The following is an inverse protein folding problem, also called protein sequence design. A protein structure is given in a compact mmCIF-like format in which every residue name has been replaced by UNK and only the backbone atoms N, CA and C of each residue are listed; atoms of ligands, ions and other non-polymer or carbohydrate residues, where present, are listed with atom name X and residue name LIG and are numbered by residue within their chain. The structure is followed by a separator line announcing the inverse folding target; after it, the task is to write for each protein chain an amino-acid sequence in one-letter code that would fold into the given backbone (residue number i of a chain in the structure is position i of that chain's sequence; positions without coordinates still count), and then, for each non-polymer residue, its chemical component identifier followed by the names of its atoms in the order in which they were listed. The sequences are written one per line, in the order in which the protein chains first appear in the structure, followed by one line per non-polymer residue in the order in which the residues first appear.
data_IF_193776137234
#
_entry.id   IF_193776137234
#
_cell.length_a   1.000
_cell.length_b   1.000
_cell.length_c   1.000
_cell.angle_alpha   90.00
_cell.angle_beta   90.00
_cell.angle_gamma   90.00
#
_symmetry.space_group_name_H-M   'P 1'
#
loop_
_entity.id
_entity.type
_entity.pdbx_description
1 polymer ?
#
# COMPACT_ATOMS: atom_id res chain seq x y z
N UNK A 1 13.99 -20.74 -15.60
CA UNK A 1 12.93 -20.32 -15.61
C UNK A 1 12.54 -19.45 -14.74
N UNK A 2 12.63 -17.84 -15.37
CA UNK A 2 12.38 -16.65 -14.16
C UNK A 2 10.79 -17.25 -13.83
N UNK A 3 10.86 -17.25 -12.73
CA UNK A 3 9.54 -16.72 -11.97
C UNK A 3 8.74 -15.47 -12.79
N UNK A 4 7.73 -15.43 -12.96
CA UNK A 4 7.32 -14.20 -12.82
C UNK A 4 7.10 -12.85 -11.95
N UNK A 5 8.07 -12.06 -12.18
CA UNK A 5 8.06 -10.68 -10.70
C UNK A 5 6.75 -10.79 -10.42
N UNK A 6 6.59 -11.56 -9.26
CA UNK A 6 5.53 -11.19 -8.06
C UNK A 6 5.43 -9.77 -7.10
N UNK A 7 4.57 -8.99 -7.41
CA UNK A 7 4.54 -7.86 -6.37
C UNK A 7 3.31 -7.69 -5.29
N UNK A 8 3.59 -7.51 -4.42
CA UNK A 8 2.75 -7.24 -3.34
C UNK A 8 2.26 -6.20 -3.30
N UNK A 9 0.84 -5.86 -2.83
CA UNK A 9 0.12 -4.78 -2.34
C UNK A 9 -0.37 -4.81 -0.96
N UNK A 10 -0.23 -3.34 -0.36
CA UNK A 10 -1.21 -3.16 0.79
C UNK A 10 -1.96 -1.94 0.03
N UNK A 11 -3.38 -2.11 0.25
CA UNK A 11 -4.67 -1.44 -0.05
C UNK A 11 -4.78 -0.68 2.20
N UNK A 12 -4.69 0.29 1.54
CA UNK A 12 -4.49 1.23 3.38
C UNK A 12 -5.93 1.96 3.09
N UNK A 13 -6.83 1.90 4.31
CA UNK A 13 -8.49 3.15 4.31
C UNK A 13 -8.08 3.78 5.80
N UNK A 14 -7.80 4.52 5.79
CA UNK A 14 -7.87 5.59 6.74
C UNK A 14 -9.56 5.54 7.59
N UNK A 15 -9.09 4.91 8.83
CA UNK A 15 -10.35 4.99 10.22
C UNK A 15 -11.03 6.75 10.00
N UNK A 16 -12.03 6.78 10.01
CA UNK A 16 -12.90 7.81 10.26
C UNK A 16 -12.80 8.83 11.46
N UNK A 17 -12.15 9.82 11.71
CA UNK A 17 -11.56 10.53 12.49
C UNK A 17 -12.60 12.23 12.52
N UNK A 18 -13.15 12.71 13.76
CA UNK A 18 -13.41 14.30 13.46
C UNK A 18 -12.31 14.97 14.34
N UNK A 19 -11.63 15.90 13.53
CA UNK A 19 -10.89 17.15 14.22
C UNK A 19 -8.92 16.39 13.39
N UNK A 20 -8.20 17.31 15.00
CA UNK A 20 -7.06 16.85 13.74
C UNK A 20 -5.68 15.76 13.93
N UNK A 21 -6.45 14.48 14.45
CA UNK A 21 -6.41 13.51 13.83
C UNK A 21 -6.62 12.66 13.23
N UNK A 22 -7.38 13.22 12.57
CA UNK A 22 -7.70 12.92 10.75
C UNK A 22 -6.95 13.16 9.78
N UNK A 23 -6.46 14.39 10.55
CA UNK A 23 -5.45 14.85 9.12
C UNK A 23 -4.17 14.85 9.39
N UNK A 24 -3.59 14.41 10.54
CA UNK A 24 -2.32 13.76 11.20
C UNK A 24 -2.13 12.20 10.51
N UNK A 25 -3.28 11.61 10.74
CA UNK A 25 -3.08 10.30 9.91
C UNK A 25 -2.72 10.16 8.45
N UNK A 26 -3.87 11.01 7.77
CA UNK A 26 -4.04 11.02 6.53
C UNK A 26 -2.28 11.65 5.98
N UNK A 27 -1.74 12.57 6.53
CA UNK A 27 -0.39 13.13 5.84
C UNK A 27 0.48 11.91 5.97
N UNK A 28 0.65 11.16 7.74
CA UNK A 28 1.47 9.91 7.44
C UNK A 28 0.86 8.75 6.49
N UNK A 29 -0.03 8.39 5.75
CA UNK A 29 -0.48 7.56 5.35
C UNK A 29 0.19 8.02 3.61
N UNK A 30 0.05 9.44 3.23
CA UNK A 30 0.13 10.20 2.21
C UNK A 30 1.54 9.80 1.88
N UNK A 31 2.31 10.11 2.90
CA UNK A 31 4.08 9.97 2.69
C UNK A 31 4.40 8.61 2.44
N UNK A 32 3.77 7.86 2.59
CA UNK A 32 3.90 5.99 2.54
C UNK A 32 3.68 5.64 1.52
N UNK A 33 2.12 5.93 1.39
CA UNK A 33 1.28 5.27 -0.90
C UNK A 33 2.34 6.01 -1.50
N UNK A 34 2.47 4.80 -2.81
CA UNK A 34 2.43 5.40 -4.02
C UNK A 34 1.25 6.32 -4.86
N UNK A 35 -0.31 6.05 -4.31
CA UNK A 35 -1.08 6.88 -4.34
C UNK A 35 -2.08 6.81 -3.96
N UNK A 36 -3.31 7.32 -4.54
CA UNK A 36 -4.50 7.14 -3.75
C UNK A 36 -5.87 6.80 -5.17
N UNK A 37 -6.71 6.35 -4.64
CA UNK A 37 -7.69 6.09 -5.80
C UNK A 37 -8.96 6.40 -5.40
N UNK A 38 -9.76 7.67 -5.49
CA UNK A 38 -10.43 7.95 -5.42
C UNK A 38 -11.97 7.47 -5.45
N UNK A 39 -12.14 6.34 -6.21
CA UNK A 39 -12.94 5.32 -6.58
C UNK A 39 -13.43 4.50 -5.42
N UNK A 40 -12.37 3.73 -4.98
CA UNK A 40 -12.63 2.52 -3.90
C UNK A 40 -12.07 3.51 -2.52
N UNK A 41 -11.59 4.44 -2.59
CA UNK A 41 -11.22 5.69 -0.97
C UNK A 41 -10.22 4.99 -0.66
N UNK A 42 -8.78 4.57 -1.48
CA UNK A 42 -8.11 3.74 -0.64
C UNK A 42 -6.44 3.93 -1.23
N UNK A 43 -5.70 3.84 -0.07
CA UNK A 43 -4.04 4.31 -0.54
C UNK A 43 -3.61 3.06 -1.21
N UNK A 44 -2.66 2.63 -1.72
CA UNK A 44 -1.82 1.92 -2.43
C UNK A 44 -0.46 1.70 -2.10
N UNK A 45 0.11 0.78 -1.71
CA UNK A 45 1.03 1.02 -1.59
C UNK A 45 1.79 -0.39 -2.43
N UNK A 46 2.70 -0.49 -3.21
CA UNK A 46 3.24 -1.61 -4.02
C UNK A 46 4.53 -1.87 -3.95
N UNK A 47 5.05 -3.11 -3.57
CA UNK A 47 6.74 -3.73 -3.25
C UNK A 47 6.76 -4.71 -4.28
N UNK A 48 7.77 -4.85 -4.24
CA UNK A 48 8.60 -6.20 -4.82
C UNK A 48 8.47 -7.21 -3.03
N UNK A 49 7.61 -8.65 -3.89
CA UNK A 49 7.46 -9.62 -2.94
C UNK A 49 9.07 -10.31 -2.39
N UNK A 50 10.02 -10.15 -2.87
CA UNK A 50 11.57 -10.76 -3.09
C UNK A 50 11.97 -9.99 -1.76
N UNK A 51 11.81 -8.49 -1.97
CA UNK A 51 12.28 -7.38 -0.86
C UNK A 51 11.51 -6.70 -0.52
N UNK A 52 10.68 -7.56 0.71
CA UNK A 52 9.54 -6.94 1.62
C UNK A 52 9.95 -5.33 2.71
N UNK A 53 9.27 -4.78 2.33
CA UNK A 53 9.96 -3.07 2.80
C UNK A 53 9.47 -3.31 4.25
N UNK A 54 9.79 -3.81 5.52
CA UNK A 54 9.92 -4.25 6.63
C UNK A 54 9.61 -3.04 7.56
N UNK A 55 10.18 -1.53 7.45
CA UNK A 55 9.94 -0.65 7.70
C UNK A 55 8.42 -0.09 7.73
N UNK A 56 7.96 -0.29 6.15
CA UNK A 56 7.20 0.31 5.73
C UNK A 56 5.49 -0.34 6.76
N UNK A 57 5.77 -1.88 6.51
CA UNK A 57 4.69 -2.85 6.78
C UNK A 57 4.99 -2.17 8.50
N UNK A 58 5.97 -2.18 9.55
CA UNK A 58 5.95 -2.05 10.72
C UNK A 58 4.92 -0.93 11.25
N UNK A 59 5.68 0.63 9.98
CA UNK A 59 4.83 1.63 9.98
C UNK A 59 3.50 1.40 10.12
N UNK A 60 3.01 0.73 9.14
CA UNK A 60 1.46 0.53 8.41
C UNK A 60 0.68 -0.32 10.01
N UNK A 61 0.92 -1.23 10.54
CA UNK A 61 1.03 -1.66 11.76
C UNK A 61 0.70 -0.53 12.85
N UNK A 62 1.88 -0.32 13.41
CA UNK A 62 1.55 1.25 14.04
C UNK A 62 0.29 2.40 13.70
N UNK A 63 0.17 2.57 12.42
CA UNK A 63 -1.14 3.30 11.83
C UNK A 63 -2.42 2.68 12.24
N UNK A 64 -2.24 1.09 11.91
CA UNK A 64 -3.50 0.56 12.19
C UNK A 64 -3.73 0.50 14.10
N UNK A 65 -2.75 0.17 14.80
CA UNK A 65 -3.27 0.59 16.62
C UNK A 65 -3.34 1.62 16.53
N UNK A 66 -2.58 2.92 16.21
CA UNK A 66 -2.93 4.22 16.82
C UNK A 66 -4.25 4.88 16.25
N UNK A 67 -3.98 4.58 15.00
CA UNK A 67 -5.78 5.45 14.29
C UNK A 67 -6.71 3.93 14.10
N UNK A 68 -6.46 2.45 14.22
CA UNK A 68 -7.55 2.45 13.62
C UNK A 68 -7.66 1.71 12.32
N UNK A 69 -6.18 2.34 11.26
CA UNK A 69 -6.03 2.23 10.26
C UNK A 69 -5.93 0.70 9.50
N UNK A 70 -7.18 0.56 8.22
CA UNK A 70 -7.02 -0.74 7.96
C UNK A 70 -5.83 -1.06 7.07
N UNK A 71 -5.33 -1.97 7.19
CA UNK A 71 -4.08 -2.48 5.92
C UNK A 71 -4.75 -3.73 5.53
N UNK A 72 -5.03 -4.00 4.08
CA UNK A 72 -5.08 -5.13 3.11
C UNK A 72 -3.65 -5.41 2.33
N UNK A 73 -3.82 -7.00 2.89
CA UNK A 73 -2.49 -7.29 2.07
C UNK A 73 -3.03 -8.17 0.77
N UNK A 74 -2.02 -7.80 -0.68
CA UNK A 74 -2.35 -9.02 -1.62
C UNK A 74 -1.36 -9.19 -2.47
N UNK A 75 -1.34 -10.29 -3.41
CA UNK A 75 -0.61 -10.56 -4.22
C UNK A 75 -1.15 -10.68 -5.49
N UNK A 76 0.04 -9.79 -6.24
CA UNK A 76 -0.23 -9.80 -8.05
C UNK A 76 0.74 -10.28 -8.75
N UNK A 77 0.35 -11.09 -9.56
CA UNK A 77 1.42 -11.55 -10.80
C UNK A 77 1.45 -10.37 -11.70
N UNK A 78 3.19 -9.91 -11.83
CA UNK A 78 2.87 -8.26 -12.80
C UNK A 78 2.71 -9.50 -14.12
N UNK A 79 1.79 -8.63 -15.03
CA UNK A 79 1.33 -9.05 -16.23
C UNK A 79 2.53 -9.16 -17.02
N UNK A 80 2.93 -10.00 -17.80
CA UNK A 80 3.86 -10.14 -18.88
C UNK A 80 3.58 -8.78 -19.51
N UNK A 81 4.99 -7.97 -19.52
CA UNK A 81 5.45 -6.97 -20.70
C UNK A 81 5.10 -7.33 -21.99
N UNK A 82 4.27 -6.99 -23.05
CA UNK A 82 4.30 -6.96 -24.45
C UNK A 82 5.74 -6.70 -24.55
N UNK A 83 6.46 -8.22 -25.06
CA UNK A 83 7.65 -7.75 -26.31
C UNK A 83 7.20 -6.85 -26.83
N UNK A 84 8.14 -5.67 -27.34
CA UNK A 84 8.10 -4.73 -28.29
C UNK A 84 8.47 -5.85 -29.18
N UNK A 85 8.18 -6.14 -30.20
CA UNK A 85 8.61 -6.62 -31.30
C UNK A 85 9.35 -5.67 -32.48
N UNK A 86 10.74 -5.92 -32.32
CA UNK A 86 11.44 -5.04 -32.89
C UNK A 86 11.59 -5.34 -34.55
#
# INVERSE_FOLDING_TARGET
MTNPSRRGRFLITNAHFDGPRWKEQKDKVAALAHGYDNTTQQWHYWFDLDQPPVDTINTLFRLARVYGTTVNFSIHEAEPRPETTG
#
